data_IF_317082655888
#
_entry.id   IF_317082655888
#
_cell.length_a   1.000
_cell.length_b   1.000
_cell.length_c   1.000
_cell.angle_alpha   90.00
_cell.angle_beta   90.00
_cell.angle_gamma   90.00
#
_symmetry.space_group_name_H-M   'P 1'
#
loop_
_entity.id
_entity.type
_entity.pdbx_description
1 polymer ?
#
# COMPACT_ATOMS: atom_id res chain seq x y z
N UNK A 1 -0.01 8.46 -2.82
CA UNK A 1 1.01 8.61 -2.09
C UNK A 1 1.40 9.72 -1.45
N UNK A 2 0.53 10.03 -0.08
CA UNK A 2 0.81 11.40 0.82
C UNK A 2 2.15 10.83 1.54
N UNK A 3 2.49 9.65 1.91
CA UNK A 3 3.57 9.38 3.07
C UNK A 3 4.50 8.57 2.60
N UNK A 4 6.08 8.94 2.52
CA UNK A 4 7.40 7.64 2.44
C UNK A 4 7.24 6.72 3.14
N UNK A 5 6.89 5.61 3.05
CA UNK A 5 7.29 4.24 3.99
C UNK A 5 8.65 3.13 3.87
N UNK A 6 9.10 2.69 4.55
CA UNK A 6 9.49 1.59 3.79
C UNK A 6 9.26 0.13 4.62
N UNK A 7 9.28 -1.13 3.92
CA UNK A 7 9.34 -2.47 5.08
C UNK A 7 7.67 -2.40 5.32
N UNK A 8 6.45 -2.02 4.17
CA UNK A 8 5.04 -2.23 4.50
C UNK A 8 4.53 -3.67 4.14
N UNK A 9 3.85 -3.87 4.72
CA UNK A 9 2.85 -5.12 4.24
C UNK A 9 2.49 -4.85 2.74
N UNK A 10 1.95 -5.41 1.67
CA UNK A 10 1.56 -5.10 0.54
C UNK A 10 0.51 -6.42 0.27
N UNK A 11 -0.87 -6.40 0.14
CA UNK A 11 -1.24 -7.28 -0.58
C UNK A 11 -2.65 -6.60 -1.83
N UNK A 12 -2.75 -7.42 -2.55
CA UNK A 12 -3.59 -7.70 -3.79
C UNK A 12 -4.94 -8.18 -3.51
N UNK A 13 -6.46 -7.21 -3.17
CA UNK A 13 -7.79 -7.29 -3.78
C UNK A 13 -8.17 -6.86 -4.67
N UNK A 14 -8.33 -8.29 -5.99
CA UNK A 14 -8.88 -7.34 -7.11
C UNK A 14 -8.05 -6.11 -8.24
N UNK A 15 -8.77 -5.33 -8.58
CA UNK A 15 -7.87 -3.93 -9.16
C UNK A 15 -7.48 -3.14 -8.02
N UNK A 16 -7.12 -4.18 -7.01
CA UNK A 16 -6.86 -2.80 -5.29
C UNK A 16 -5.76 -3.24 -5.22
N UNK A 17 -4.31 -2.41 -4.67
CA UNK A 17 -3.27 -2.75 -3.92
C UNK A 17 -3.24 -1.94 -2.75
N UNK A 18 -3.19 -2.81 -1.49
CA UNK A 18 -3.17 -2.12 -0.32
C UNK A 18 -1.76 -2.42 0.31
N UNK A 19 -1.76 -0.95 0.81
CA UNK A 19 -0.24 -0.96 1.67
C UNK A 19 -0.53 -0.69 3.10
N UNK A 20 0.13 -1.39 3.51
CA UNK A 20 -0.37 -1.30 5.14
C UNK A 20 0.93 -0.96 6.31
N UNK A 21 0.80 -0.11 6.71
CA UNK A 21 2.08 0.44 8.01
C UNK A 21 3.20 0.32 7.11
N UNK A 22 4.41 0.18 7.80
CA UNK A 22 5.61 -0.01 7.75
C UNK A 22 6.33 1.42 8.49
N UNK A 23 7.59 2.41 8.15
CA UNK A 23 8.21 2.99 9.03
C UNK A 23 8.81 4.34 8.00
N UNK A 24 7.80 5.42 8.39
CA UNK A 24 8.09 6.53 7.48
C UNK A 24 9.48 7.31 7.57
N UNK A 25 10.21 6.92 8.27
CA UNK A 25 11.85 7.44 8.64
C UNK A 25 11.69 8.18 10.20
N UNK A 26 10.73 7.91 10.77
CA UNK A 26 10.00 8.54 12.05
C UNK A 26 9.28 7.69 13.16
N UNK A 27 8.21 7.36 12.50
CA UNK A 27 7.34 6.47 13.05
C UNK A 27 6.94 5.31 12.57
N UNK A 28 6.59 4.06 13.47
CA UNK A 28 5.50 3.31 12.64
C UNK A 28 4.11 3.73 12.34
N UNK A 29 4.06 3.38 11.02
CA UNK A 29 2.79 3.60 10.57
C UNK A 29 1.82 2.44 10.91
N UNK A 30 0.99 3.40 11.60
CA UNK A 30 -0.61 2.51 11.66
C UNK A 30 -1.76 2.58 10.67
N UNK A 31 -1.16 3.59 9.78
CA UNK A 31 -2.11 3.97 8.73
C UNK A 31 -1.51 3.02 7.24
N UNK A 32 -2.75 2.96 6.34
CA UNK A 32 -3.03 1.83 5.27
C UNK A 32 -3.32 2.60 3.80
N UNK A 33 -2.77 2.60 2.85
CA UNK A 33 -3.07 2.95 1.81
C UNK A 33 -3.56 2.17 0.81
N UNK A 34 -4.46 3.02 -0.04
CA UNK A 34 -5.18 2.23 -1.32
C UNK A 34 -4.83 2.38 -2.81
N UNK A 35 -4.67 2.02 -3.67
CA UNK A 35 -4.56 2.57 -5.06
C UNK A 35 -5.05 1.12 -5.95
N UNK A 36 -5.66 1.87 -7.15
CA UNK A 36 -6.82 1.24 -8.21
C UNK A 36 -5.43 1.27 -9.25
N UNK A 37 -4.87 -0.17 -9.60
CA UNK A 37 -4.49 -0.58 -10.46
C UNK A 37 -5.43 -1.32 -11.80
N UNK A 38 -5.07 -0.82 -13.02
CA UNK A 38 -6.05 -0.82 -13.89
C UNK A 38 -5.59 -2.43 -14.78
N UNK A 39 -4.35 -3.00 -14.27
CA UNK A 39 -3.97 -4.31 -14.69
C UNK A 39 -3.77 -5.52 -14.23
N UNK A 40 -4.64 -5.35 -12.94
CA UNK A 40 -4.84 -6.55 -11.94
C UNK A 40 -5.82 -7.31 -12.20
N UNK A 41 -7.06 -7.09 -13.11
CA UNK A 41 -7.64 -7.76 -13.07
C UNK A 41 -7.84 -8.13 -15.00
N UNK A 42 -6.81 -7.58 -15.51
CA UNK A 42 -6.84 -7.66 -17.03
C UNK A 42 -6.94 -9.30 -18.10
N UNK A 43 -7.79 -9.86 -17.81
CA UNK A 43 -7.88 -10.82 -19.02
C UNK A 43 -7.95 -10.43 -20.17
#
# INVERSE_FOLDING_TARGET
MSTPRCAPGVAVLGSLIYVVGGYDGQNDLTSSERYWCLFIDKE
#
